data_IF_862261306393
#
_entry.id   IF_862261306393
#
_cell.length_a   1.000
_cell.length_b   1.000
_cell.length_c   1.000
_cell.angle_alpha   90.00
_cell.angle_beta   90.00
_cell.angle_gamma   90.00
#
_symmetry.space_group_name_H-M   'P 1'
#
loop_
_entity.id
_entity.type
_entity.pdbx_description
1 polymer ?
#
# COMPACT_ATOMS: atom_id res chain seq x y z
N UNK A 1 3.75 15.85 -0.71
CA UNK A 1 2.58 16.39 -0.75
C UNK A 1 1.51 16.30 -1.55
N UNK A 2 0.42 15.94 -1.65
CA UNK A 2 -0.47 15.40 -2.59
C UNK A 2 -1.08 16.41 -3.28
N UNK A 3 -1.81 16.78 -4.11
CA UNK A 3 -1.83 17.91 -5.38
C UNK A 3 -3.04 18.20 -4.32
N UNK A 4 -4.41 17.61 -3.89
CA UNK A 4 -5.54 18.08 -2.86
C UNK A 4 -5.49 19.15 -2.08
N UNK A 5 -4.60 19.56 -1.68
CA UNK A 5 -3.84 20.21 -0.72
C UNK A 5 -4.19 22.03 -0.93
N UNK A 6 -4.17 22.14 -2.31
CA UNK A 6 -4.46 23.19 -3.19
C UNK A 6 -5.77 23.27 -3.76
N UNK A 7 -6.95 22.03 -3.49
CA UNK A 7 -8.14 22.51 -4.35
C UNK A 7 -8.65 23.52 -3.55
N UNK A 8 -9.94 24.19 -4.05
CA UNK A 8 -10.89 24.82 -4.09
C UNK A 8 -12.01 24.30 -3.90
N UNK A 9 -12.73 24.49 -3.10
CA UNK A 9 -14.03 23.79 -2.76
C UNK A 9 -15.47 22.84 -4.16
N UNK A 10 -14.87 24.27 -4.66
CA UNK A 10 -15.36 23.23 -6.46
C UNK A 10 -14.17 22.46 -6.93
N UNK A 11 -13.16 22.39 -6.93
CA UNK A 11 -12.08 21.40 -7.12
C UNK A 11 -12.52 19.91 -6.64
N UNK A 12 -12.56 20.04 -5.86
CA UNK A 12 -12.99 19.22 -4.36
C UNK A 12 -14.47 18.38 -4.96
N UNK A 13 -15.06 18.85 -4.83
CA UNK A 13 -16.50 18.67 -5.42
C UNK A 13 -16.40 17.99 -6.45
N UNK A 14 -15.64 18.56 -7.75
CA UNK A 14 -15.68 17.89 -8.93
C UNK A 14 -14.93 16.88 -8.79
N UNK A 15 -13.76 16.46 -8.23
CA UNK A 15 -12.85 15.28 -8.39
C UNK A 15 -14.07 14.03 -7.08
N UNK A 16 -15.04 15.16 -6.45
CA UNK A 16 -16.05 13.75 -5.80
C UNK A 16 -17.05 13.57 -6.40
N UNK A 17 -17.28 14.43 -8.08
CA UNK A 17 -18.35 14.15 -8.36
C UNK A 17 -17.79 12.92 -9.62
N UNK A 18 -16.50 12.80 -10.06
CA UNK A 18 -15.46 11.91 -10.82
C UNK A 18 -15.42 10.71 -10.13
N UNK A 19 -16.13 10.30 -8.65
CA UNK A 19 -16.40 9.73 -7.61
C UNK A 19 -17.96 8.97 -8.00
N UNK A 20 -18.10 7.60 -8.02
CA UNK A 20 -19.26 6.43 -8.06
C UNK A 20 -19.91 6.62 -6.42
N UNK A 21 -19.86 8.06 -6.17
CA UNK A 21 -19.92 7.75 -4.79
C UNK A 21 -21.79 8.30 -4.21
N UNK A 22 -22.62 7.92 -5.21
CA UNK A 22 -24.05 8.35 -5.45
C UNK A 22 -24.44 9.49 -4.58
N UNK A 23 -23.89 10.63 -4.50
CA UNK A 23 -24.22 11.98 -3.78
C UNK A 23 -24.63 12.49 -4.56
N UNK A 24 -25.93 13.82 -3.88
CA UNK A 24 -26.68 14.51 -4.72
C UNK A 24 -26.31 16.10 -4.66
N UNK A 25 -27.46 16.89 -5.22
CA UNK A 25 -26.73 17.78 -5.10
C UNK A 25 -26.93 18.62 -3.85
N UNK A 26 -27.41 18.08 -2.89
CA UNK A 26 -28.02 18.99 -1.75
C UNK A 26 -26.55 18.52 -0.94
N UNK A 27 -26.09 17.14 -0.77
CA UNK A 27 -24.95 16.97 -0.19
C UNK A 27 -23.46 17.90 -0.58
N UNK A 28 -23.55 18.31 -1.97
CA UNK A 28 -22.31 18.97 -2.70
C UNK A 28 -22.75 20.41 -2.02
N UNK A 29 -24.31 20.98 -2.00
CA UNK A 29 -23.99 22.79 -1.33
C UNK A 29 -23.72 22.81 0.19
N UNK A 30 -24.01 21.70 1.21
CA UNK A 30 -23.64 21.62 2.02
C UNK A 30 -21.90 21.76 2.51
N UNK A 31 -21.21 21.16 1.63
CA UNK A 31 -19.56 20.97 1.35
C UNK A 31 -19.33 22.71 0.88
N UNK A 32 -20.21 22.90 -0.19
CA UNK A 32 -20.12 24.70 -0.32
C UNK A 32 -20.09 25.88 0.49
N UNK A 33 -21.27 25.84 1.61
CA UNK A 33 -21.84 26.71 2.77
C UNK A 33 -20.91 26.24 3.64
N UNK A 34 -20.05 25.49 3.95
CA UNK A 34 -19.20 24.93 4.89
C UNK A 34 -18.05 25.39 4.52
N UNK A 35 -17.70 25.90 2.94
CA UNK A 35 -16.43 26.34 2.58
C UNK A 35 -15.41 25.08 2.65
N UNK A 36 -15.84 23.94 2.53
CA UNK A 36 -14.75 22.54 2.75
C UNK A 36 -13.94 22.83 1.13
N UNK A 37 -12.55 22.93 1.87
CA UNK A 37 -11.66 22.61 0.53
C UNK A 37 -10.49 21.66 1.05
N UNK A 38 -9.60 21.90 -0.04
CA UNK A 38 -8.66 20.40 -0.32
C UNK A 38 -7.77 20.27 1.09
N UNK A 39 -7.41 21.45 1.72
CA UNK A 39 -6.98 21.79 2.94
C UNK A 39 -7.59 21.14 4.39
N UNK A 40 -9.22 21.34 4.40
CA UNK A 40 -9.62 20.71 5.49
C UNK A 40 -10.29 19.51 5.24
N UNK A 41 -10.26 19.38 4.01
CA UNK A 41 -11.02 17.85 3.85
C UNK A 41 -9.90 16.36 4.67
N UNK A 42 -9.12 16.77 4.29
CA UNK A 42 -8.28 15.66 5.23
C UNK A 42 -8.28 15.27 6.62
N UNK A 43 -9.31 16.41 7.54
CA UNK A 43 -9.74 16.67 8.37
C UNK A 43 -11.11 16.14 8.85
N UNK A 44 -11.80 16.12 7.66
CA UNK A 44 -13.15 15.56 8.10
C UNK A 44 -13.41 13.74 8.29
N UNK A 45 -14.30 13.81 9.42
CA UNK A 45 -14.80 12.58 9.92
C UNK A 45 -16.35 12.64 9.95
N UNK A 46 -17.01 11.59 9.61
CA UNK A 46 -18.29 10.96 9.80
C UNK A 46 -19.18 12.11 10.74
N UNK A 47 -18.98 11.70 11.33
CA UNK A 47 -19.07 12.59 12.70
C UNK A 47 -19.56 13.98 12.45
N UNK A 48 -18.59 14.88 12.37
CA UNK A 48 -18.24 15.97 11.23
C UNK A 48 -19.10 16.64 10.54
N UNK A 49 -18.98 15.77 9.26
CA UNK A 49 -19.80 15.61 8.33
C UNK A 49 -21.52 15.58 8.07
N UNK A 50 -21.75 14.95 9.33
CA UNK A 50 -23.27 14.92 9.86
C UNK A 50 -23.64 16.01 10.50
N UNK A 51 -22.78 16.91 11.56
CA UNK A 51 -22.59 17.95 12.31
C UNK A 51 -22.79 19.16 11.29
N UNK A 52 -22.39 18.68 9.93
CA UNK A 52 -22.71 19.99 9.11
C UNK A 52 -23.93 19.94 8.43
N UNK A 53 -24.70 18.77 8.58
CA UNK A 53 -26.18 18.67 7.93
C UNK A 53 -25.82 17.81 6.87
N UNK A 54 -24.91 16.70 6.55
CA UNK A 54 -25.07 15.78 6.08
C UNK A 54 -25.85 14.29 6.57
N UNK A 55 -26.61 13.74 5.51
CA UNK A 55 -27.22 12.57 6.37
C UNK A 55 -25.98 11.55 5.88
N UNK A 56 -26.41 10.75 7.61
CA UNK A 56 -25.06 9.55 7.54
C UNK A 56 -24.49 8.66 6.04
N UNK A 57 -25.52 8.47 5.32
CA UNK A 57 -25.20 7.85 4.27
C UNK A 57 -23.87 8.46 3.47
N UNK A 58 -24.36 9.59 2.77
CA UNK A 58 -22.96 10.61 2.58
C UNK A 58 -21.80 11.22 3.24
N UNK A 59 -21.93 10.94 4.54
CA UNK A 59 -21.27 11.58 5.25
C UNK A 59 -19.95 10.27 5.80
N UNK A 60 -20.36 9.14 5.58
CA UNK A 60 -19.58 8.17 5.42
C UNK A 60 -19.23 7.84 3.83
N UNK A 61 -20.10 8.06 3.10
CA UNK A 61 -18.96 7.84 1.71
C UNK A 61 -18.19 8.57 1.73
N UNK A 62 -18.19 9.70 1.70
CA UNK A 62 -17.46 11.14 1.98
C UNK A 62 -15.76 10.83 2.68
N UNK A 63 -16.06 10.20 4.07
CA UNK A 63 -14.82 9.80 4.57
C UNK A 63 -14.24 8.38 4.92
N UNK A 64 -15.28 8.00 3.88
CA UNK A 64 -14.46 6.61 3.61
C UNK A 64 -13.59 6.60 2.37
N UNK A 65 -14.15 7.45 1.51
CA UNK A 65 -13.31 8.18 0.34
C UNK A 65 -12.02 8.93 0.35
N UNK A 66 -11.60 9.50 1.78
CA UNK A 66 -11.00 9.94 2.07
C UNK A 66 -9.82 8.82 2.63
N UNK A 67 -10.41 7.68 3.70
CA UNK A 67 -9.43 7.30 4.18
C UNK A 67 -8.72 6.19 2.60
N UNK A 68 -9.72 5.91 2.22
CA UNK A 68 -8.83 4.88 1.12
C UNK A 68 -7.89 5.66 0.18
N UNK A 69 -7.63 7.01 -0.35
CA UNK A 69 -6.69 8.32 -0.95
C UNK A 69 -5.72 8.24 0.41
N UNK A 70 -5.56 8.32 1.45
CA UNK A 70 -4.90 7.94 1.87
C UNK A 70 -4.33 6.82 2.17
N UNK A 71 -4.89 5.95 2.39
CA UNK A 71 -4.43 4.54 2.42
C UNK A 71 -3.65 4.07 0.86
N UNK A 72 -4.11 4.68 -0.02
CA UNK A 72 -3.82 4.40 -1.12
C UNK A 72 -2.31 5.40 -1.61
N UNK A 73 -2.47 6.49 -1.10
CA UNK A 73 -0.84 7.26 -1.21
C UNK A 73 -0.14 6.46 -0.14
N UNK A 74 -0.69 6.11 0.84
CA UNK A 74 0.46 5.26 1.87
C UNK A 74 0.87 4.46 1.28
N UNK A 75 0.19 3.78 0.79
CA UNK A 75 0.58 2.20 -0.03
C UNK A 75 1.77 3.10 -0.96
N UNK A 76 1.10 3.90 -2.09
CA UNK A 76 2.06 4.10 -2.97
C UNK A 76 3.49 4.60 -2.88
N UNK A 77 3.35 5.49 -1.22
CA UNK A 77 4.91 5.88 -0.78
C UNK A 77 5.45 4.83 0.13
N UNK A 78 5.02 3.47 0.64
CA UNK A 78 5.15 2.80 1.43
C UNK A 78 5.72 1.06 0.26
N UNK A 79 5.33 1.33 -1.05
CA UNK A 79 5.48 0.26 -1.48
C UNK A 79 6.46 1.32 -2.75
N UNK A 80 7.25 0.04 -2.90
CA UNK A 80 8.69 0.62 -3.38
C UNK A 80 8.37 0.37 -5.19
N UNK A 81 8.13 1.31 -5.65
CA UNK A 81 8.55 1.76 -7.42
C UNK A 81 9.41 1.53 -7.87
N UNK A 82 10.71 1.09 -7.26
CA UNK A 82 11.96 0.62 -7.90
C UNK A 82 12.72 -0.56 -7.22
N UNK A 83 13.28 -1.56 -7.82
CA UNK A 83 14.05 -2.80 -7.29
C UNK A 83 14.84 -2.69 -5.86
N UNK A 84 15.76 -1.07 -6.46
CA UNK A 84 16.44 -0.37 -5.10
C UNK A 84 15.77 -0.32 -4.03
N UNK A 85 14.20 0.17 -4.15
CA UNK A 85 13.29 0.92 -2.87
C UNK A 85 12.96 -0.80 -2.09
N UNK A 86 12.63 -1.58 -3.35
CA UNK A 86 12.07 -2.99 -2.77
C UNK A 86 13.00 -3.92 -1.79
N UNK A 87 14.34 -3.29 -2.74
CA UNK A 87 15.29 -4.12 -1.40
C UNK A 87 15.91 -3.58 -0.17
N UNK A 88 15.16 -2.15 -0.26
CA UNK A 88 15.93 -0.95 1.40
C UNK A 88 14.49 -1.34 2.02
N UNK A 89 13.29 -1.39 1.50
CA UNK A 89 12.34 -2.18 2.14
C UNK A 89 12.46 -3.24 2.66
N UNK A 90 12.58 -4.14 2.06
CA UNK A 90 12.61 -5.66 2.60
C UNK A 90 14.08 -5.74 3.55
N UNK A 91 15.03 -4.87 3.13
CA UNK A 91 15.84 -4.82 4.56
C UNK A 91 15.17 -4.15 5.81
N UNK A 92 15.12 -3.42 5.75
CA UNK A 92 13.86 -2.92 7.08
C UNK A 92 13.00 -3.48 7.52
N UNK A 93 12.14 -4.33 6.73
CA UNK A 93 11.60 -5.39 7.11
C UNK A 93 11.96 -6.75 7.96
N UNK A 94 13.36 -7.12 7.54
CA UNK A 94 14.07 -8.36 7.90
C UNK A 94 14.63 -8.08 8.74
N UNK A 95 15.45 -6.54 9.05
CA UNK A 95 16.47 -6.23 9.95
C UNK A 95 15.52 -5.85 11.53
N UNK A 96 14.48 -5.34 11.12
CA UNK A 96 13.08 -5.57 12.05
C UNK A 96 12.75 -6.89 12.81
N UNK A 97 12.55 -7.74 11.92
CA UNK A 97 12.46 -9.20 12.06
C UNK A 97 13.50 -9.60 13.09
N UNK A 98 14.76 -9.35 12.99
CA UNK A 98 16.01 -10.04 13.04
C UNK A 98 15.88 -8.91 14.52
N UNK A 99 15.99 -7.73 14.75
CA UNK A 99 15.74 -7.63 16.10
C UNK A 99 14.89 -8.18 17.13
N UNK A 100 13.86 -8.11 16.35
CA UNK A 100 12.46 -9.11 17.37
C UNK A 100 13.00 -10.03 17.74
N UNK A 101 13.69 -11.15 16.75
CA UNK A 101 14.18 -12.32 17.21
C UNK A 101 15.13 -12.33 18.43
N UNK A 102 16.14 -11.54 18.60
CA UNK A 102 17.29 -11.03 19.37
C UNK A 102 17.03 -10.76 20.64
N UNK A 103 15.66 -10.24 20.52
CA UNK A 103 15.19 -9.78 21.96
C UNK A 103 15.00 -10.49 23.09
N UNK A 104 15.70 -10.56 24.27
CA UNK A 104 14.93 -11.63 25.24
C UNK A 104 13.46 -11.39 25.45
N UNK A 105 12.98 -9.96 25.75
CA UNK A 105 11.63 -9.27 26.33
C UNK A 105 10.61 -9.50 25.04
N UNK A 106 10.69 -10.35 23.85
CA UNK A 106 9.38 -10.76 23.07
C UNK A 106 9.11 -12.00 23.23
N UNK A 107 7.62 -11.96 23.60
CA UNK A 107 7.20 -13.38 23.76
C UNK A 107 7.32 -14.60 22.81
N UNK A 108 7.05 -15.55 23.49
CA UNK A 108 7.14 -16.86 22.32
C UNK A 108 6.11 -17.06 21.52
N UNK A 109 5.21 -16.24 21.45
CA UNK A 109 3.69 -16.71 19.71
C UNK A 109 4.25 -15.83 19.10
N UNK A 110 5.16 -14.32 19.70
CA UNK A 110 5.34 -13.56 18.24
C UNK A 110 6.86 -13.86 17.80
N UNK A 111 7.61 -14.60 18.77
CA UNK A 111 9.10 -15.05 18.12
C UNK A 111 8.87 -16.18 17.48
N UNK A 112 7.67 -17.37 17.44
CA UNK A 112 7.10 -18.68 16.59
C UNK A 112 6.89 -17.72 15.31
N UNK A 113 6.05 -16.85 15.20
CA UNK A 113 5.65 -15.64 13.72
C UNK A 113 6.92 -15.62 13.40
N UNK A 114 7.70 -14.19 13.97
CA UNK A 114 9.17 -14.09 13.64
C UNK A 114 9.80 -15.25 12.68
N UNK A 115 10.02 -16.39 13.56
CA UNK A 115 10.89 -17.53 13.29
C UNK A 115 10.41 -18.13 11.88
N UNK A 116 8.84 -18.18 11.88
CA UNK A 116 8.19 -18.72 10.82
C UNK A 116 8.65 -18.08 9.25
N UNK A 117 8.64 -16.56 9.66
CA UNK A 117 8.29 -15.30 8.55
C UNK A 117 10.09 -15.37 7.97
N UNK A 118 10.91 -15.53 9.03
CA UNK A 118 12.35 -15.77 8.54
C UNK A 118 12.81 -16.88 7.94
N UNK A 119 12.46 -17.98 8.02
CA UNK A 119 12.39 -18.99 7.92
C UNK A 119 12.10 -18.74 5.94
N UNK A 120 10.38 -18.53 5.54
CA UNK A 120 10.00 -18.95 4.38
C UNK A 120 11.00 -17.69 3.66
N UNK A 121 11.95 -16.47 4.04
CA UNK A 121 12.43 -16.00 3.59
C UNK A 121 13.77 -16.68 2.91
N UNK A 122 14.52 -17.38 3.69
CA UNK A 122 15.26 -18.51 3.29
C UNK A 122 14.59 -19.25 1.96
N UNK A 123 13.81 -19.97 1.87
CA UNK A 123 13.42 -21.06 1.02
C UNK A 123 13.20 -20.14 -0.38
N UNK A 124 12.75 -18.53 -0.28
CA UNK A 124 12.81 -18.13 -1.72
C UNK A 124 14.33 -17.20 -1.74
N UNK A 125 14.90 -17.59 -1.06
CA UNK A 125 16.46 -17.02 -1.84
C UNK A 125 17.57 -18.10 -2.29
N UNK A 126 16.67 -19.41 -1.42
CA UNK A 126 17.42 -20.93 -1.93
C UNK A 126 16.42 -21.18 -2.55
N UNK A 127 15.82 -21.38 -3.70
CA UNK A 127 15.35 -22.27 -4.43
C UNK A 127 15.10 -23.13 -4.35
N UNK A 128 13.94 -24.10 -3.63
CA UNK A 128 13.55 -25.28 -3.32
C UNK A 128 13.78 -26.14 -4.40
N UNK A 129 15.26 -27.06 -4.27
CA UNK A 129 15.75 -27.91 -4.95
C UNK A 129 15.07 -28.99 -4.13
N UNK A 130 14.25 -29.30 -5.04
CA UNK A 130 13.37 -30.84 -5.30
C UNK A 130 11.76 -30.97 -5.51
N UNK A 131 11.64 -31.47 -7.07
CA UNK A 131 11.85 -31.83 -7.92
C UNK A 131 10.83 -32.61 -9.11
N UNK A 132 11.21 -32.98 -10.29
CA UNK A 132 10.78 -33.64 -10.92
C UNK A 132 10.75 -33.34 -12.59
N UNK A 133 11.81 -34.24 -13.19
CA UNK A 133 11.89 -35.00 -14.26
C UNK A 133 12.08 -34.46 -15.68
N UNK A 134 12.86 -34.56 -16.69
CA UNK A 134 12.61 -34.69 -18.16
C UNK A 134 12.82 -33.39 -19.17
N UNK A 135 13.74 -32.62 -18.95
CA UNK A 135 14.27 -32.87 -20.57
C UNK A 135 15.57 -32.35 -20.95
N UNK A 136 16.68 -33.60 -21.09
CA UNK A 136 17.79 -33.12 -21.61
C UNK A 136 17.73 -32.60 -23.21
N UNK A 137 18.38 -31.19 -23.42
CA UNK A 137 19.14 -30.90 -24.25
C UNK A 137 19.42 -29.63 -24.21
N UNK A 138 20.43 -29.13 -23.60
CA UNK A 138 21.18 -27.79 -23.60
C UNK A 138 22.49 -28.01 -22.65
N UNK A 139 23.16 -28.85 -22.85
CA UNK A 139 24.97 -28.48 -22.26
C UNK A 139 25.66 -29.02 -23.58
N UNK A 140 25.49 -30.01 -24.65
CA UNK A 140 25.90 -29.97 -26.03
C UNK A 140 26.90 -28.96 -26.43
N UNK A 141 26.60 -27.68 -26.21
CA UNK A 141 27.04 -26.53 -26.96
C UNK A 141 28.39 -25.83 -26.49
N UNK A 142 28.68 -26.16 -25.30
CA UNK A 142 30.39 -25.34 -24.93
C UNK A 142 31.24 -25.80 -24.95
N UNK A 143 31.41 -27.29 -25.21
CA UNK A 143 32.64 -28.41 -25.19
C UNK A 143 33.19 -28.59 -26.93
N UNK A 144 32.59 -27.63 -28.10
CA UNK A 144 32.75 -27.76 -29.51
C UNK A 144 33.82 -26.72 -30.25
N UNK A 145 33.68 -25.74 -28.86
CA UNK A 145 34.52 -24.28 -29.60
C UNK A 145 35.83 -23.73 -28.83
N UNK A 146 36.14 -24.90 -28.15
CA UNK A 146 38.21 -24.80 -28.01
C UNK A 146 39.33 -25.47 -28.29
N UNK A 147 38.87 -26.40 -29.79
CA UNK A 147 40.16 -26.73 -30.62
C UNK A 147 39.93 -26.23 -32.36
N UNK A 148 39.85 -24.98 -32.31
CA UNK A 148 40.67 -24.35 -33.38
C UNK A 148 41.56 -23.28 -33.37
N UNK A 149 42.62 -23.43 -33.27
CA UNK A 149 43.87 -22.27 -33.06
C UNK A 149 45.15 -22.48 -32.99
#
# INVERSE_FOLDING_TARGET
MSAMYKWSTEELISFLKSKDLRLDDEDFQVLREKKIDGVIFPNLTEERLIEYGLKRGPAMMISMEWSLLDFSNWVSSCWPSTAEDTRKTNQFFFNTLYILRDDPAVSTEVLDVVTNLLTQKKKVLFGDSCGGIGHEKSQKNRLANRQNY
#
